data_IF_729885505650
#
_entry.id   IF_729885505650
#
_cell.length_a   1.000
_cell.length_b   1.000
_cell.length_c   1.000
_cell.angle_alpha   90.00
_cell.angle_beta   90.00
_cell.angle_gamma   90.00
#
_symmetry.space_group_name_H-M   'P 1'
#
loop_
_entity.id
_entity.type
_entity.pdbx_description
1 polymer ?
#
# COMPACT_ATOMS: atom_id res chain seq x y z
N UNK A 1 -14.80 -35.27 20.62
CA UNK A 1 -15.46 -34.23 20.33
C UNK A 1 -14.84 -33.00 20.17
N UNK A 2 -14.03 -32.40 21.18
CA UNK A 2 -12.91 -31.66 20.97
C UNK A 2 -11.97 -30.81 19.35
N UNK A 3 -11.63 -32.55 19.18
CA UNK A 3 -10.71 -32.48 17.86
C UNK A 3 -11.79 -31.98 16.37
N UNK A 4 -12.94 -32.51 16.41
CA UNK A 4 -13.52 -32.02 15.27
C UNK A 4 -13.95 -30.46 15.26
N UNK A 5 -14.33 -29.97 16.12
CA UNK A 5 -14.90 -28.79 16.56
C UNK A 5 -14.02 -27.76 16.02
N UNK A 6 -12.14 -28.46 16.66
CA UNK A 6 -11.10 -27.21 16.32
C UNK A 6 -10.75 -27.47 14.73
N UNK A 7 -10.90 -28.80 14.23
CA UNK A 7 -10.63 -28.90 13.04
C UNK A 7 -11.94 -28.02 11.94
N UNK A 8 -12.83 -27.87 12.71
CA UNK A 8 -14.17 -27.32 11.83
C UNK A 8 -13.85 -25.12 12.19
N UNK A 9 -13.48 -24.95 12.91
CA UNK A 9 -12.97 -23.13 13.07
C UNK A 9 -11.33 -23.17 12.82
N UNK A 10 -10.42 -24.52 12.60
CA UNK A 10 -9.61 -23.97 11.66
C UNK A 10 -9.64 -24.24 10.21
N UNK A 11 -10.58 -24.69 9.37
CA UNK A 11 -11.15 -24.66 8.25
C UNK A 11 -11.65 -23.26 8.06
N UNK A 12 -13.14 -22.93 8.66
CA UNK A 12 -13.49 -21.34 8.62
C UNK A 12 -12.47 -20.25 8.41
N UNK A 13 -11.64 -20.02 9.58
CA UNK A 13 -10.75 -19.20 9.86
C UNK A 13 -9.84 -18.95 8.69
N UNK A 14 -9.19 -20.72 8.19
CA UNK A 14 -8.57 -20.53 7.29
C UNK A 14 -9.01 -19.78 6.04
N UNK A 15 -10.25 -20.12 5.66
CA UNK A 15 -10.94 -19.62 4.26
C UNK A 15 -11.68 -18.36 4.80
N UNK A 16 -12.00 -18.22 5.76
CA UNK A 16 -11.78 -16.45 5.82
C UNK A 16 -10.73 -16.06 5.85
N UNK A 17 -9.45 -16.29 6.42
CA UNK A 17 -8.49 -15.35 6.16
C UNK A 17 -7.86 -15.13 4.45
N UNK A 18 -8.34 -16.07 3.52
CA UNK A 18 -7.46 -16.49 2.33
C UNK A 18 -9.02 -15.32 1.62
N UNK A 19 -10.13 -15.64 1.55
CA UNK A 19 -11.44 -14.71 1.34
C UNK A 19 -10.64 -13.11 1.53
N UNK A 20 -10.19 -12.92 2.71
CA UNK A 20 -10.33 -11.42 2.96
C UNK A 20 -8.81 -10.99 2.54
N UNK A 21 -7.80 -11.95 2.47
CA UNK A 21 -6.82 -11.86 1.20
C UNK A 21 -7.17 -11.28 0.11
N UNK A 22 -7.56 -12.18 -0.59
CA UNK A 22 -7.72 -12.21 -2.00
C UNK A 22 -8.21 -11.18 -2.22
N UNK A 23 -9.74 -10.49 -1.44
CA UNK A 23 -10.16 -9.43 -1.28
C UNK A 23 -9.69 -8.11 -1.37
N UNK A 24 -8.07 -8.15 -0.10
CA UNK A 24 -7.46 -7.13 -0.30
C UNK A 24 -6.44 -6.98 -1.01
N UNK A 25 -5.91 -8.06 -1.59
CA UNK A 25 -5.02 -8.55 -2.33
C UNK A 25 -5.37 -7.83 -4.14
N UNK A 26 -6.86 -8.15 -4.66
CA UNK A 26 -7.60 -7.83 -5.60
C UNK A 26 -7.88 -6.37 -5.94
N UNK A 27 -8.34 -5.69 -4.82
CA UNK A 27 -8.41 -3.87 -4.80
C UNK A 27 -7.18 -3.50 -5.16
N UNK A 28 -7.16 -2.22 -5.76
CA UNK A 28 -6.62 -1.05 -6.25
C UNK A 28 -6.28 0.44 -5.48
N UNK A 29 -7.29 -0.27 -4.00
CA UNK A 29 -6.95 1.01 -3.19
C UNK A 29 -5.82 1.15 -1.73
N UNK A 30 -4.74 0.99 -1.56
CA UNK A 30 -4.10 0.27 -0.57
C UNK A 30 -3.38 2.10 -0.79
N UNK A 31 -3.51 2.80 -1.40
CA UNK A 31 -2.41 4.05 -1.34
C UNK A 31 -3.45 4.85 -2.24
N UNK A 32 -4.37 6.31 -1.60
CA UNK A 32 -4.83 6.97 -2.03
C UNK A 32 -3.78 8.51 -2.50
N UNK A 33 -3.79 9.07 -3.50
CA UNK A 33 -3.12 10.43 -3.79
C UNK A 33 -4.16 11.08 -4.50
N UNK A 34 -4.19 12.42 -4.07
CA UNK A 34 -4.84 13.97 -4.91
C UNK A 34 -3.88 15.11 -4.84
N UNK A 35 -3.60 15.27 -6.51
CA UNK A 35 -2.64 16.08 -6.93
C UNK A 35 -3.81 17.13 -7.12
N UNK A 36 -3.65 18.25 -6.76
CA UNK A 36 -4.26 20.05 -7.16
C UNK A 36 -3.24 20.65 -6.70
N UNK A 37 -3.37 21.22 -8.63
CA UNK A 37 -3.14 22.39 -8.94
C UNK A 37 -3.66 23.45 -9.75
N UNK A 38 -3.83 24.54 -9.39
CA UNK A 38 -3.33 25.66 -10.86
C UNK A 38 -2.54 25.77 -11.90
N UNK A 39 -2.54 24.99 -12.17
CA UNK A 39 -1.37 25.04 -13.56
C UNK A 39 -1.79 25.16 -14.66
N UNK A 40 -1.99 27.05 -15.22
CA UNK A 40 -2.27 27.63 -16.58
C UNK A 40 -1.08 27.02 -17.35
N UNK A 41 -2.27 26.46 -18.80
CA UNK A 41 -1.34 25.72 -20.29
C UNK A 41 -1.19 27.05 -20.68
N UNK A 42 -1.45 28.31 -20.58
CA UNK A 42 -1.32 29.38 -21.39
C UNK A 42 -1.59 30.82 -20.44
N UNK A 43 -0.67 31.68 -20.93
CA UNK A 43 -0.77 32.66 -20.79
C UNK A 43 -2.09 33.62 -20.88
N UNK A 44 -3.34 33.59 -20.80
CA UNK A 44 -4.78 33.62 -21.55
C UNK A 44 -5.84 32.92 -20.59
N UNK A 45 -5.63 31.57 -20.02
CA UNK A 45 -6.53 30.94 -19.65
C UNK A 45 -6.68 31.30 -18.24
N UNK A 46 -7.91 31.82 -17.46
CA UNK A 46 -8.00 31.69 -16.25
C UNK A 46 -7.60 30.54 -15.56
N UNK A 47 -6.77 30.33 -14.20
CA UNK A 47 -5.95 29.29 -13.97
C UNK A 47 -7.57 28.27 -13.29
N UNK A 48 -8.06 27.14 -14.21
CA UNK A 48 -8.60 26.13 -13.17
C UNK A 48 -7.97 25.38 -12.51
N UNK A 49 -8.56 24.81 -11.41
CA UNK A 49 -8.19 24.08 -10.71
C UNK A 49 -8.47 22.49 -11.00
N UNK A 50 -6.95 22.16 -11.38
CA UNK A 50 -7.65 21.07 -11.75
C UNK A 50 -7.04 19.85 -10.83
N UNK A 51 -7.97 19.20 -10.32
CA UNK A 51 -7.44 18.06 -9.55
C UNK A 51 -7.42 16.32 -10.02
N UNK A 52 -6.30 15.93 -10.18
CA UNK A 52 -6.32 14.35 -10.06
C UNK A 52 -6.46 13.38 -8.98
N UNK A 53 -6.62 12.31 -8.75
CA UNK A 53 -7.12 11.45 -7.99
C UNK A 53 -6.55 10.12 -8.24
N UNK A 54 -5.71 9.53 -7.90
CA UNK A 54 -4.78 9.00 -7.98
C UNK A 54 -4.90 7.45 -6.88
N UNK A 55 -5.16 6.18 -7.53
CA UNK A 55 -4.98 5.28 -6.55
C UNK A 55 -4.56 4.38 -7.04
N UNK A 56 -3.96 3.37 -6.07
CA UNK A 56 -2.74 2.17 -5.94
C UNK A 56 -2.84 0.99 -5.44
N UNK A 57 -2.89 -0.31 -5.95
CA UNK A 57 -2.98 -1.32 -5.10
C UNK A 57 -1.95 -2.12 -5.93
N UNK A 58 -2.29 -3.32 -5.58
CA UNK A 58 -0.82 -4.22 -6.23
C UNK A 58 -0.70 -4.36 -7.75
N UNK A 59 -1.80 -4.44 -7.92
CA UNK A 59 -1.70 -4.86 -9.77
C UNK A 59 -1.72 -4.06 -10.76
N UNK A 60 -2.77 -2.73 -10.12
CA UNK A 60 -3.25 -1.73 -11.18
C UNK A 60 -2.79 -0.17 -10.18
N UNK A 61 -2.55 0.77 -11.03
CA UNK A 61 -2.32 2.33 -10.70
C UNK A 61 -3.15 2.40 -11.68
N UNK A 62 -4.02 3.23 -10.80
CA UNK A 62 -5.09 4.45 -11.79
C UNK A 62 -5.33 5.44 -11.20
N UNK A 63 -5.45 6.46 -12.43
CA UNK A 63 -5.90 7.81 -11.96
C UNK A 63 -7.03 8.49 -13.08
N UNK A 64 -7.33 9.53 -12.60
CA UNK A 64 -9.07 10.25 -12.93
C UNK A 64 -9.13 11.71 -12.77
N UNK A 65 -9.46 12.73 -13.33
CA UNK A 65 -9.61 14.22 -13.44
C UNK A 65 -10.85 13.99 -12.76
N UNK A 66 -10.91 15.13 -11.67
CA UNK A 66 -12.18 15.51 -11.03
C UNK A 66 -12.30 16.94 -11.00
N UNK A 67 -13.92 17.42 -11.66
CA UNK A 67 -13.58 19.21 -10.93
C UNK A 67 -13.82 19.96 -9.53
N UNK A 68 -13.34 20.73 -9.38
CA UNK A 68 -14.03 21.42 -8.27
C UNK A 68 -15.06 21.62 -8.08
N UNK A 69 -15.65 21.07 -6.93
CA UNK A 69 -17.08 21.22 -6.86
C UNK A 69 -17.14 21.90 -4.85
N UNK A 70 -17.78 22.85 -5.22
CA UNK A 70 -17.43 23.61 -4.07
C UNK A 70 -17.87 22.72 -2.75
N UNK A 71 -18.77 21.44 -2.27
CA UNK A 71 -18.95 20.79 -1.27
C UNK A 71 -17.41 19.31 -0.77
N UNK A 72 -16.89 20.10 -0.54
CA UNK A 72 -15.11 19.19 -0.81
C UNK A 72 -14.91 18.28 0.30
N UNK A 73 -16.30 17.67 1.02
CA UNK A 73 -16.14 16.96 1.99
C UNK A 73 -16.80 15.72 2.17
N UNK A 74 -16.61 14.72 0.91
CA UNK A 74 -17.22 13.37 0.99
C UNK A 74 -16.12 12.06 0.25
N UNK A 75 -15.18 12.00 0.69
CA UNK A 75 -15.10 10.65 0.81
C UNK A 75 -15.64 9.18 -0.37
N UNK A 76 -16.89 9.38 0.20
CA UNK A 76 -18.41 9.53 -0.30
C UNK A 76 -18.75 9.48 -1.93
N UNK A 77 -18.05 11.04 -2.15
CA UNK A 77 -18.10 11.34 -3.90
C UNK A 77 -16.98 10.43 -4.92
N UNK A 78 -16.27 10.10 -3.85
CA UNK A 78 -14.76 9.57 -4.74
C UNK A 78 -15.41 7.69 -4.63
N UNK A 79 -16.13 7.42 -3.69
CA UNK A 79 -16.39 5.51 -3.53
C UNK A 79 -17.23 5.55 -4.49
N UNK A 80 -18.18 6.32 -4.61
CA UNK A 80 -19.54 6.01 -5.06
C UNK A 80 -20.29 7.22 -6.03
N UNK A 81 -19.78 8.25 -6.11
CA UNK A 81 -20.56 9.53 -7.59
C UNK A 81 -20.20 10.28 -8.23
N UNK A 82 -18.77 9.78 -8.36
CA UNK A 82 -17.66 11.20 -9.15
C UNK A 82 -16.35 9.78 -9.74
N UNK A 83 -16.74 8.71 -10.02
CA UNK A 83 -15.69 8.27 -11.16
C UNK A 83 -16.02 9.01 -12.09
N UNK A 84 -15.24 9.69 -12.94
CA UNK A 84 -15.21 9.86 -14.59
C UNK A 84 -14.92 8.36 -15.07
N UNK A 85 -16.19 8.89 -15.88
CA UNK A 85 -16.19 7.57 -16.93
C UNK A 85 -14.64 7.28 -17.68
N UNK A 86 -13.72 8.01 -18.09
CA UNK A 86 -12.38 7.51 -17.99
C UNK A 86 -11.25 7.52 -17.31
N UNK A 87 -11.42 6.56 -16.77
CA UNK A 87 -10.21 6.15 -15.54
C UNK A 87 -9.18 5.77 -16.02
N UNK A 88 -7.97 5.80 -16.32
CA UNK A 88 -6.86 5.62 -16.92
C UNK A 88 -6.05 4.85 -16.01
N UNK A 89 -5.69 3.43 -16.51
CA UNK A 89 -5.04 2.22 -15.37
C UNK A 89 -3.93 1.96 -16.35
N UNK A 90 -2.78 1.56 -15.91
CA UNK A 90 -1.45 1.01 -15.53
C UNK A 90 -1.21 0.07 -14.47
N UNK A 91 -0.29 -1.01 -15.32
CA UNK A 91 0.24 -1.91 -14.36
C UNK A 91 1.03 -1.31 -12.94
N UNK A 92 0.74 -1.90 -12.13
CA UNK A 92 1.79 -1.07 -11.21
C UNK A 92 2.92 -1.74 -10.92
N UNK A 93 3.30 -2.62 -11.41
CA UNK A 93 4.98 -3.43 -11.73
C UNK A 93 5.17 -2.49 -12.67
N UNK A 94 4.72 -1.96 -13.69
CA UNK A 94 5.34 -1.56 -14.57
C UNK A 94 5.66 0.31 -14.41
N UNK A 95 4.89 1.03 -13.20
CA UNK A 95 5.11 1.97 -13.37
C UNK A 95 5.83 1.78 -11.73
N UNK A 96 7.56 2.49 -11.67
CA UNK A 96 8.00 3.25 -10.93
C UNK A 96 7.11 4.54 -10.82
N UNK A 97 7.20 4.84 -9.53
CA UNK A 97 6.91 6.56 -9.24
C UNK A 97 7.34 7.29 -10.27
N UNK A 98 6.58 8.25 -10.44
CA UNK A 98 6.43 9.05 -11.69
C UNK A 98 7.33 10.25 -11.03
N UNK A 99 8.99 9.67 -11.38
CA UNK A 99 10.47 10.50 -10.96
C UNK A 99 11.52 9.54 -11.27
N UNK A 100 11.81 10.40 -12.75
CA UNK A 100 13.22 9.91 -13.46
C UNK A 100 12.79 8.91 -14.36
N UNK A 101 12.28 9.03 -14.98
CA UNK A 101 12.01 7.82 -16.66
C UNK A 101 13.53 8.57 -17.51
N UNK A 102 13.62 9.51 -16.94
CA UNK A 102 14.83 10.69 -17.23
C UNK A 102 16.90 10.15 -16.82
N UNK A 103 16.78 9.75 -15.57
CA UNK A 103 17.85 9.38 -14.93
C UNK A 103 17.29 7.71 -14.50
N UNK A 104 17.41 7.28 -15.23
CA UNK A 104 17.87 5.37 -15.45
C UNK A 104 19.37 5.07 -14.94
N UNK A 105 19.87 6.18 -14.84
CA UNK A 105 21.36 6.12 -13.89
C UNK A 105 21.10 6.15 -12.50
N UNK A 106 20.34 6.36 -11.82
CA UNK A 106 19.92 7.04 -10.17
C UNK A 106 20.13 5.71 -9.32
N UNK A 107 21.37 5.61 -8.61
CA UNK A 107 20.75 4.75 -7.36
C UNK A 107 19.87 4.08 -6.64
N UNK A 108 19.11 5.42 -6.48
CA UNK A 108 17.37 5.47 -6.23
C UNK A 108 16.54 4.60 -7.34
N UNK A 109 16.87 4.88 -8.37
CA UNK A 109 15.81 3.92 -9.10
C UNK A 109 16.39 2.52 -9.03
N UNK A 110 17.33 2.20 -9.57
CA UNK A 110 17.74 0.69 -9.40
C UNK A 110 17.56 0.16 -8.30
N UNK A 111 17.53 0.90 -6.86
CA UNK A 111 17.44 -0.04 -5.47
C UNK A 111 15.74 0.09 -5.45
N UNK A 112 15.20 1.16 -6.14
CA UNK A 112 13.46 1.00 -5.88
C UNK A 112 12.66 -0.11 -7.27
N UNK A 113 13.77 -0.34 -7.80
CA UNK A 113 13.66 -1.86 -9.03
C UNK A 113 13.16 -3.19 -7.98
N UNK A 114 15.13 -3.14 -7.29
CA UNK A 114 15.34 -4.35 -6.89
C UNK A 114 14.56 -4.66 -5.79
N UNK A 115 13.47 -3.96 -4.69
CA UNK A 115 12.76 -3.71 -3.95
C UNK A 115 11.12 -4.38 -4.23
N UNK A 116 10.73 -3.86 -5.17
CA UNK A 116 9.79 -3.95 -5.96
C UNK A 116 9.71 -5.40 -6.49
N UNK A 117 11.20 -6.32 -6.82
CA UNK A 117 11.12 -7.04 -7.19
C UNK A 117 11.00 -8.43 -6.47
N UNK A 118 12.10 -8.03 -5.20
CA UNK A 118 11.87 -8.71 -4.12
C UNK A 118 10.53 -8.98 -2.95
N UNK A 119 9.58 -7.68 -3.40
CA UNK A 119 8.34 -7.90 -2.79
C UNK A 119 7.64 -8.61 -3.57
N UNK A 120 7.92 -8.28 -5.45
CA UNK A 120 6.61 -9.59 -6.10
C UNK A 120 7.12 -10.78 -5.73
N UNK A 121 8.32 -11.24 -5.63
CA UNK A 121 9.05 -12.92 -5.30
C UNK A 121 8.21 -13.32 -4.24
N UNK A 122 8.57 -12.48 -3.03
CA UNK A 122 7.64 -13.07 -1.55
C UNK A 122 6.37 -13.54 -1.93
N UNK A 123 6.12 -12.66 -2.74
CA UNK A 123 4.38 -12.33 -2.78
C UNK A 123 3.74 -13.46 -3.71
N UNK A 124 4.37 -13.95 -4.65
CA UNK A 124 4.22 -15.53 -5.38
C UNK A 124 4.64 -16.22 -4.46
N UNK A 125 5.48 -16.06 -4.07
CA UNK A 125 5.93 -17.74 -2.52
C UNK A 125 4.90 -17.77 -1.94
N UNK A 126 4.19 -16.76 -1.01
CA UNK A 126 3.02 -16.55 -0.22
C UNK A 126 1.76 -17.37 -0.92
N UNK A 127 1.17 -17.07 -2.36
CA UNK A 127 0.43 -17.11 -2.72
C UNK A 127 0.43 -18.47 -3.52
N UNK A 128 1.72 -19.25 -3.89
CA UNK A 128 1.64 -20.35 -4.08
C UNK A 128 1.87 -21.43 -2.80
N UNK A 129 2.53 -20.67 -1.84
CA UNK A 129 2.16 -21.33 -0.13
C UNK A 129 0.90 -22.03 0.01
N UNK A 130 -0.05 -20.89 -0.46
CA UNK A 130 -1.63 -20.92 0.07
C UNK A 130 -2.02 -21.75 -0.71
N UNK A 131 -2.01 -22.19 -2.26
CA UNK A 131 -2.56 -23.18 -3.49
C UNK A 131 -2.34 -24.67 -1.98
N UNK A 132 -0.80 -24.82 -2.25
CA UNK A 132 -0.16 -25.86 -1.95
C UNK A 132 -0.69 -25.87 -0.30
N UNK A 133 -1.38 -25.16 0.61
CA UNK A 133 -1.85 -25.48 1.92
C UNK A 133 -3.31 -26.03 1.52
N UNK A 134 -3.86 -25.33 1.15
CA UNK A 134 -5.00 -25.35 0.30
C UNK A 134 -5.44 -26.75 0.03
N UNK A 135 -4.55 -27.44 -1.09
CA UNK A 135 -4.65 -28.62 -1.48
C UNK A 135 -4.41 -30.02 -0.66
N UNK A 136 -3.56 -29.45 0.22
CA UNK A 136 -3.29 -30.30 1.16
C UNK A 136 -4.54 -30.66 2.55
N UNK A 137 -5.17 -29.45 3.05
CA UNK A 137 -6.27 -29.24 3.70
C UNK A 137 -7.78 -30.10 2.68
N UNK A 138 -7.78 -29.76 1.31
CA UNK A 138 -9.30 -30.94 0.69
C UNK A 138 -8.51 -31.88 0.83
N UNK A 139 -7.72 -32.31 0.24
CA UNK A 139 -7.25 -33.77 0.37
C UNK A 139 -7.66 -34.43 2.27
N UNK A 140 -7.33 -33.51 3.14
CA UNK A 140 -7.07 -34.19 4.33
C UNK A 140 -8.73 -34.80 5.12
N UNK A 141 -9.44 -34.49 4.43
CA UNK A 141 -11.08 -34.83 4.31
C UNK A 141 -11.49 -35.99 4.14
N UNK A 142 -10.99 -36.41 2.53
CA UNK A 142 -11.56 -37.73 2.07
C UNK A 142 -10.81 -38.80 3.16
N UNK A 143 -9.18 -38.28 2.98
CA UNK A 143 -8.52 -39.61 3.47
C UNK A 143 -8.71 -39.35 4.99
N UNK A 144 -9.13 -38.60 5.49
CA UNK A 144 -9.38 -38.62 7.45
C UNK A 144 -8.03 -38.46 7.59
N UNK A 145 -6.55 -37.91 7.14
CA UNK A 145 -5.48 -37.89 7.62
C UNK A 145 -5.07 -36.55 8.34
N UNK A 146 -4.61 -37.16 9.56
CA UNK A 146 -3.94 -36.22 10.47
C UNK A 146 -2.90 -35.44 10.19
N UNK A 147 -2.10 -36.77 10.04
CA UNK A 147 -0.86 -35.74 8.67
C UNK A 147 -0.98 -34.74 7.61
N UNK A 148 -1.71 -35.04 6.71
CA UNK A 148 -2.42 -34.21 5.76
C UNK A 148 -2.68 -32.37 6.61
N UNK A 149 -3.68 -32.44 7.72
CA UNK A 149 -4.05 -31.34 8.42
C UNK A 149 -2.94 -30.56 8.71
N UNK A 150 -1.70 -31.17 9.38
CA UNK A 150 -0.51 -31.46 10.05
C UNK A 150 0.22 -30.32 9.12
N UNK A 151 0.56 -30.68 8.03
CA UNK A 151 1.71 -30.26 6.71
C UNK A 151 0.76 -29.21 6.21
N UNK A 152 -0.51 -29.18 6.14
CA UNK A 152 -1.58 -28.32 5.56
C UNK A 152 -1.69 -26.56 6.07
N UNK A 153 -1.93 -27.09 7.58
CA UNK A 153 -1.82 -25.95 8.43
C UNK A 153 -0.35 -25.43 8.88
N UNK A 154 0.80 -26.40 8.93
CA UNK A 154 1.84 -25.69 8.32
C UNK A 154 2.44 -24.54 7.34
N UNK A 155 2.02 -25.38 6.16
CA UNK A 155 2.57 -24.60 5.36
C UNK A 155 1.36 -22.78 5.35
N UNK A 156 -0.09 -22.96 5.79
CA UNK A 156 -1.04 -21.92 6.12
C UNK A 156 -0.22 -21.04 7.04
N UNK A 157 0.79 -21.27 7.87
CA UNK A 157 1.15 -20.60 8.71
C UNK A 157 2.39 -20.08 8.35
N UNK A 158 2.98 -20.57 7.45
CA UNK A 158 4.06 -20.25 6.46
C UNK A 158 3.89 -19.04 5.87
N UNK A 159 2.86 -19.28 4.90
CA UNK A 159 2.20 -18.25 4.18
C UNK A 159 1.64 -16.90 4.67
N UNK A 160 1.02 -16.94 6.12
CA UNK A 160 0.87 -15.80 7.15
C UNK A 160 1.93 -15.34 6.83
N UNK A 161 3.71 -15.60 7.59
CA UNK A 161 4.60 -15.22 7.79
C UNK A 161 5.14 -14.79 6.32
N UNK A 162 4.92 -15.54 5.29
CA UNK A 162 5.61 -14.59 4.19
C UNK A 162 4.62 -13.32 3.84
N UNK A 163 3.12 -13.06 3.97
CA UNK A 163 2.44 -11.96 3.48
C UNK A 163 2.52 -10.74 4.92
N UNK A 164 3.45 -11.18 5.61
CA UNK A 164 3.21 -10.44 6.57
C UNK A 164 4.81 -9.94 6.48
N UNK A 165 5.61 -10.52 6.03
CA UNK A 165 6.85 -9.26 5.51
C UNK A 165 6.39 -8.79 4.30
N UNK A 166 5.76 -9.21 3.15
CA UNK A 166 5.21 -8.30 2.23
C UNK A 166 4.62 -7.22 2.59
N UNK A 167 3.65 -7.16 3.65
CA UNK A 167 3.12 -6.09 3.93
C UNK A 167 3.92 -5.22 4.76
N UNK A 168 4.89 -5.71 5.61
CA UNK A 168 6.33 -4.86 6.12
C UNK A 168 6.61 -4.24 5.24
N UNK A 169 7.37 -4.79 4.06
CA UNK A 169 8.00 -4.32 3.05
C UNK A 169 6.96 -3.08 2.10
N UNK A 170 5.59 -3.32 2.15
CA UNK A 170 4.89 -2.27 1.39
C UNK A 170 4.80 -1.17 2.40
N UNK A 171 4.77 -1.23 3.83
CA UNK A 171 4.96 0.19 4.38
C UNK A 171 5.91 0.30 4.34
N UNK A 172 7.74 0.27 4.55
CA UNK A 172 8.60 0.24 4.27
C UNK A 172 8.74 1.25 2.97
N UNK A 173 8.14 0.76 2.04
CA UNK A 173 7.84 1.23 0.25
C UNK A 173 7.47 3.02 0.95
N UNK A 174 6.56 2.65 1.20
CA UNK A 174 5.61 3.94 1.19
C UNK A 174 6.29 4.46 2.35
N UNK A 175 7.01 4.34 3.05
CA UNK A 175 7.59 5.31 4.24
C UNK A 175 8.96 6.13 3.82
N UNK A 176 9.94 4.91 3.40
CA UNK A 176 11.38 5.14 2.91
C UNK A 176 11.93 5.73 1.66
N UNK A 177 11.24 4.61 0.45
CA UNK A 177 11.32 4.68 -0.55
C UNK A 177 10.23 5.74 -1.73
N UNK A 178 9.36 6.22 -1.55
CA UNK A 178 8.60 6.57 -2.08
C UNK A 178 9.26 8.40 -1.40
N UNK A 179 9.96 8.99 -2.22
CA UNK A 179 10.36 10.35 -1.68
C UNK A 179 9.75 11.30 -2.51
N UNK A 180 8.53 11.60 -2.14
CA UNK A 180 7.56 12.70 -2.21
C UNK A 180 8.28 13.80 -2.39
N UNK A 181 9.09 14.11 -1.46
CA UNK A 181 9.56 15.81 -1.61
C UNK A 181 9.91 15.80 -2.80
N UNK A 182 10.74 15.34 -3.42
CA UNK A 182 11.84 15.28 -4.50
C UNK A 182 10.64 15.60 -5.97
N UNK A 183 9.36 14.91 -5.78
CA UNK A 183 8.49 14.40 -6.76
C UNK A 183 7.63 16.13 -6.70
N UNK A 184 7.30 16.22 -5.30
CA UNK A 184 6.87 17.54 -5.06
C UNK A 184 7.46 18.91 -5.48
N UNK A 185 8.80 18.79 -5.29
CA UNK A 185 9.98 19.91 -5.65
C UNK A 185 9.70 19.69 -6.93
N UNK A 186 10.30 18.71 -7.43
CA UNK A 186 10.38 18.77 -9.63
C UNK A 186 8.89 19.21 -10.34
N UNK A 187 7.44 18.46 -9.67
CA UNK A 187 6.31 19.71 -10.07
C UNK A 187 6.33 20.89 -10.11
N UNK A 188 6.20 21.80 -8.77
CA UNK A 188 6.52 23.07 -8.45
C UNK A 188 7.53 23.92 -9.44
N UNK A 189 8.38 23.23 -10.05
CA UNK A 189 9.14 23.81 -10.89
C UNK A 189 7.94 24.10 -12.40
N UNK A 190 6.93 23.46 -12.62
CA UNK A 190 6.34 23.44 -13.70
C UNK A 190 4.93 24.32 -13.24
N UNK A 191 4.59 23.51 -12.26
CA UNK A 191 3.45 24.46 -11.47
C UNK A 191 3.43 24.96 -9.92
N UNK A 192 4.04 26.38 -10.05
CA UNK A 192 3.96 26.22 -8.72
C UNK A 192 2.81 26.28 -7.50
N UNK A 193 1.65 26.68 -7.85
CA UNK A 193 0.82 26.37 -7.07
C UNK A 193 0.23 24.67 -6.64
N UNK A 194 1.25 23.92 -7.20
CA UNK A 194 0.78 22.45 -6.99
C UNK A 194 1.13 21.80 -5.60
N UNK A 195 0.06 21.15 -5.02
CA UNK A 195 -0.25 20.69 -3.76
C UNK A 195 -0.65 18.94 -3.99
N UNK A 196 -0.11 17.88 -3.23
CA UNK A 196 -0.39 16.69 -3.24
C UNK A 196 -0.58 16.07 -1.72
N UNK A 197 -1.97 15.27 -1.61
CA UNK A 197 -2.49 14.75 -0.15
C UNK A 197 -2.11 12.84 -0.54
N UNK A 198 -1.45 12.58 0.19
CA UNK A 198 -1.37 11.43 0.11
C UNK A 198 -2.18 10.74 1.48
N UNK A 199 -3.01 9.96 1.12
CA UNK A 199 -3.72 9.37 2.16
C UNK A 199 -3.33 7.46 2.18
N UNK A 200 -3.50 7.09 2.90
CA UNK A 200 -3.00 5.40 3.23
C UNK A 200 -4.02 5.03 4.22
N UNK A 201 -4.76 3.96 4.26
CA UNK A 201 -5.80 3.46 5.10
C UNK A 201 -5.56 3.18 6.44
N UNK A 202 -4.28 3.77 6.92
CA UNK A 202 -4.33 3.82 8.10
C UNK A 202 -3.61 5.05 9.45
N UNK A 203 -3.04 5.93 8.14
CA UNK A 203 -2.08 7.12 8.86
C UNK A 203 -2.63 8.35 7.87
N UNK A 204 -3.10 9.14 8.79
CA UNK A 204 -3.43 10.49 7.71
C UNK A 204 -1.98 11.26 8.04
N UNK A 205 -0.83 11.15 7.21
CA UNK A 205 0.51 12.05 6.90
C UNK A 205 -0.83 13.93 6.92
N UNK A 206 -0.71 14.23 7.87
CA UNK A 206 -0.62 15.76 8.14
C UNK A 206 0.22 15.99 9.39
N UNK A 207 1.24 16.78 8.57
CA UNK A 207 2.88 17.37 9.42
C UNK A 207 3.94 15.84 9.61
N UNK A 208 4.83 15.85 8.88
CA UNK A 208 6.15 15.39 9.08
C UNK A 208 6.90 16.79 9.38
N UNK A 209 6.39 17.88 10.09
CA UNK A 209 7.65 18.62 10.76
C UNK A 209 7.59 18.49 12.07
N UNK A 210 6.84 17.83 12.67
CA UNK A 210 7.12 17.42 14.11
C UNK A 210 8.12 16.04 14.58
N UNK A 211 8.46 15.13 13.89
CA UNK A 211 9.72 14.08 13.97
C UNK A 211 10.71 14.31 13.63
N UNK A 212 11.01 15.70 12.83
CA UNK A 212 12.78 16.14 12.60
C UNK A 212 13.82 16.14 14.18
N UNK A 213 12.79 16.88 14.89
CA UNK A 213 13.16 17.19 16.22
C UNK A 213 13.12 16.39 17.57
N UNK A 214 12.94 15.07 17.30
CA UNK A 214 12.47 14.03 18.57
C UNK A 214 13.87 12.80 18.95
N UNK A 215 14.45 12.79 17.39
CA UNK A 215 15.80 11.57 17.24
C UNK A 215 16.91 11.99 17.77
N UNK A 216 17.11 13.13 17.54
CA UNK A 216 19.25 13.70 18.14
C UNK A 216 18.79 14.51 18.95
N UNK A 217 19.29 13.27 20.72
CA UNK A 217 19.61 13.94 21.64
C UNK A 217 20.03 12.85 22.72
N UNK A 218 21.56 12.85 22.91
CA UNK A 218 22.06 11.31 23.48
C UNK A 218 22.10 11.88 24.96
N UNK A 219 21.60 10.91 26.15
CA UNK A 219 22.50 10.56 27.29
C UNK A 219 23.00 11.63 27.86
N UNK A 220 22.33 12.28 28.97
CA UNK A 220 23.15 13.26 30.28
C UNK A 220 21.87 13.56 31.22
N UNK A 221 22.70 12.91 32.43
CA UNK A 221 21.65 13.15 33.75
C UNK A 221 20.02 12.52 33.82
N UNK A 222 20.38 12.19 34.80
CA UNK A 222 20.29 10.92 36.28
C UNK A 222 19.34 12.42 36.73
N UNK A 223 18.23 12.28 37.49
CA UNK A 223 18.01 12.87 38.81
C UNK A 223 18.08 11.98 40.11
N UNK A 224 18.98 12.39 41.13
CA UNK A 224 18.92 11.79 42.27
C UNK A 224 17.15 11.85 42.87
N UNK A 225 17.30 10.83 43.78
CA UNK A 225 15.71 10.93 44.93
C UNK A 225 15.88 11.91 45.73
N UNK A 226 15.74 12.45 46.40
CA UNK A 226 15.23 13.46 47.95
C UNK A 226 13.64 13.35 48.25
N UNK A 227 13.64 12.65 49.09
CA UNK A 227 12.85 12.66 50.22
C UNK A 227 12.92 14.23 50.65
N UNK A 228 11.89 14.88 50.47
CA UNK A 228 10.43 15.43 51.90
C UNK A 228 9.71 16.30 51.33
#
# INVERSE_FOLDING_TARGET
>A
MKLSVGIFFGGLFGALGILLFLVAFGTDYWLLATEVGRCSESLNDTAEERITFHHEGFFWRCWFDGKVDENTNSMWKFWYTNQSPSKNCTHAYLSPFPLLRDENNSTAYNSAIIYRGFWSVLLLLGVVTVIVASFFIICAAPFGSHVLYKTGGGFFIAAGILFTLVVVLYVIWVQAMANLENYVIMKKIDCPDFSLYARYDSLQWRHRELMKHSLILPLVHLPQLSFF
#
